data_IF_846823554357
#
_entry.id   IF_846823554357
#
_cell.length_a   1.000
_cell.length_b   1.000
_cell.length_c   1.000
_cell.angle_alpha   90.00
_cell.angle_beta   90.00
_cell.angle_gamma   90.00
#
_symmetry.space_group_name_H-M   'P 1'
#
loop_
_entity.id
_entity.type
_entity.pdbx_description
1 polymer ?
#
# COMPACT_ATOMS: atom_id res chain seq x y z
N UNK A 1 -4.16 -28.53 6.78
CA UNK A 1 -3.20 -28.16 7.93
C UNK A 1 -3.16 -26.44 7.09
N UNK A 2 -3.12 -25.52 7.84
CA UNK A 2 -2.84 -24.30 7.84
C UNK A 2 -1.34 -24.31 6.95
N UNK A 3 -0.44 -23.73 6.00
CA UNK A 3 0.83 -23.70 5.97
C UNK A 3 1.28 -22.71 6.89
N UNK A 4 2.37 -23.07 7.36
CA UNK A 4 2.86 -22.03 8.64
C UNK A 4 3.50 -20.72 7.44
N UNK A 5 2.85 -19.34 8.47
CA UNK A 5 3.59 -18.34 7.91
C UNK A 5 4.68 -18.12 7.53
N UNK A 6 5.52 -17.22 6.59
CA UNK A 6 6.91 -17.45 5.84
C UNK A 6 7.41 -16.32 7.47
N UNK A 7 8.68 -17.19 8.19
CA UNK A 7 9.80 -16.12 9.16
C UNK A 7 9.80 -14.93 9.23
N UNK A 8 9.75 -14.31 7.96
CA UNK A 8 10.07 -12.76 7.81
C UNK A 8 8.81 -12.05 7.85
N UNK A 9 7.51 -12.68 7.90
CA UNK A 9 6.47 -11.93 7.78
C UNK A 9 5.90 -12.52 9.11
N UNK A 10 6.28 -13.30 9.94
CA UNK A 10 5.69 -13.17 11.02
C UNK A 10 5.38 -12.36 12.38
N UNK A 11 6.04 -11.05 12.19
CA UNK A 11 5.99 -9.82 13.19
C UNK A 11 4.90 -9.06 12.50
N UNK A 12 4.90 -9.03 10.78
CA UNK A 12 3.46 -8.37 10.30
C UNK A 12 2.38 -8.96 10.22
N UNK A 13 2.18 -10.08 10.38
CA UNK A 13 1.25 -11.56 10.22
C UNK A 13 0.47 -11.31 11.59
N UNK A 14 1.84 -11.19 13.31
CA UNK A 14 1.38 -10.88 14.04
C UNK A 14 1.26 -9.36 15.12
N UNK A 15 1.31 -8.74 14.08
CA UNK A 15 0.83 -7.09 14.18
C UNK A 15 -0.21 -6.84 14.68
N UNK A 16 -0.92 -6.98 16.22
CA UNK A 16 -1.92 -5.76 16.82
C UNK A 16 -1.02 -4.36 16.63
N UNK A 17 -2.06 -3.26 16.47
CA UNK A 17 -1.75 -1.92 16.35
C UNK A 17 -1.70 -1.68 17.83
N UNK A 18 -0.42 -2.13 18.91
CA UNK A 18 -0.06 -2.22 19.99
C UNK A 18 0.54 -0.99 20.95
N UNK A 19 1.38 -0.71 19.89
CA UNK A 19 2.15 0.70 19.87
C UNK A 19 1.49 2.22 19.54
N UNK A 20 0.97 2.95 19.69
CA UNK A 20 -0.20 4.57 19.56
C UNK A 20 1.54 5.39 19.01
N UNK A 21 2.64 5.39 19.57
CA UNK A 21 3.72 5.97 19.26
C UNK A 21 4.47 5.53 17.78
N UNK A 22 4.40 3.93 17.68
CA UNK A 22 5.11 3.42 16.63
C UNK A 22 4.21 3.88 15.02
N UNK A 23 2.80 4.24 14.91
CA UNK A 23 2.14 4.34 13.68
C UNK A 23 1.95 5.28 13.69
N UNK A 24 1.89 5.18 12.20
CA UNK A 24 1.64 6.49 11.21
C UNK A 24 0.16 6.70 11.63
N UNK A 25 0.20 8.29 11.80
CA UNK A 25 -1.37 8.78 12.00
C UNK A 25 -2.46 8.26 10.89
N UNK A 26 -2.01 7.53 9.53
CA UNK A 26 -3.24 7.48 8.71
C UNK A 26 -3.91 6.56 9.06
N UNK A 27 -2.94 5.71 9.76
CA UNK A 27 -3.82 3.94 10.12
C UNK A 27 -4.85 4.20 11.75
N UNK A 28 -4.45 5.47 12.31
CA UNK A 28 -5.65 5.81 13.08
C UNK A 28 -6.72 6.43 12.56
N UNK A 29 -7.24 6.80 11.62
CA UNK A 29 -8.00 7.47 11.42
C UNK A 29 -9.44 6.97 11.21
N UNK A 30 -10.86 7.29 11.68
CA UNK A 30 -11.73 7.08 11.93
C UNK A 30 -12.56 7.96 11.44
N UNK A 31 -13.83 7.54 10.94
CA UNK A 31 -14.74 8.49 10.76
C UNK A 31 -15.18 8.74 11.26
N UNK A 32 -15.21 10.25 11.75
CA UNK A 32 -16.53 11.13 12.22
C UNK A 32 -17.85 10.25 12.88
N UNK A 33 -17.92 10.46 13.91
CA UNK A 33 -19.36 10.07 14.72
C UNK A 33 -20.72 10.68 13.32
N UNK A 34 -21.31 9.62 12.95
CA UNK A 34 -22.52 9.86 12.00
C UNK A 34 -22.24 9.83 10.38
N UNK A 35 -20.91 9.68 10.39
CA UNK A 35 -20.64 9.78 8.78
C UNK A 35 -20.98 8.61 8.37
N UNK A 36 -21.95 8.32 7.38
CA UNK A 36 -22.23 7.56 6.45
C UNK A 36 -20.68 7.09 5.43
N UNK A 37 -20.12 5.84 5.66
CA UNK A 37 -19.05 5.43 5.10
C UNK A 37 -19.12 4.39 4.18
N UNK A 38 -18.30 3.99 3.18
CA UNK A 38 -18.63 2.69 2.07
C UNK A 38 -17.22 1.99 2.58
N UNK A 39 -17.86 0.81 3.04
CA UNK A 39 -16.82 -0.40 3.22
C UNK A 39 -16.13 -1.03 1.74
N UNK A 40 -14.69 -0.93 1.87
CA UNK A 40 -13.60 -0.95 0.97
C UNK A 40 -12.30 -2.17 1.66
N UNK A 41 -11.65 -2.92 1.16
CA UNK A 41 -10.58 -3.17 1.61
C UNK A 41 -9.23 -3.73 0.28
N UNK A 42 -8.24 -3.72 0.93
CA UNK A 42 -6.77 -3.71 -0.44
C UNK A 42 -6.26 -5.04 -0.21
N UNK A 43 -5.52 -5.25 -0.84
CA UNK A 43 -4.67 -6.82 -0.57
C UNK A 43 -3.38 -6.34 -0.53
N UNK A 44 -2.73 -6.52 0.71
CA UNK A 44 -1.53 -6.21 1.12
C UNK A 44 -0.13 -7.62 0.51
N UNK A 45 -0.49 -7.57 -0.30
CA UNK A 45 0.21 -8.97 -0.83
C UNK A 45 1.60 -9.40 -1.21
N UNK A 46 2.10 -9.64 0.01
CA UNK A 46 3.88 -10.21 -0.13
C UNK A 46 4.10 -11.52 -0.87
N UNK A 47 5.08 -11.26 -1.38
CA UNK A 47 5.43 -13.00 -2.38
C UNK A 47 6.93 -12.74 -2.45
N UNK A 48 8.03 -13.73 -2.00
CA UNK A 48 9.31 -14.29 -2.21
C UNK A 48 9.23 -15.55 -1.52
N UNK A 49 10.84 -16.06 -1.23
CA UNK A 49 10.66 -17.32 -0.65
C UNK A 49 10.16 -17.46 0.69
N UNK A 50 10.20 -18.82 0.88
CA UNK A 50 9.44 -18.86 2.44
C UNK A 50 10.44 -18.70 3.38
N UNK A 51 11.59 -19.00 2.88
CA UNK A 51 12.96 -19.12 3.74
C UNK A 51 13.07 -17.99 4.18
N UNK A 52 13.87 -17.62 5.27
CA UNK A 52 14.53 -16.46 5.91
C UNK A 52 15.91 -15.89 5.20
N UNK A 53 16.32 -14.87 5.27
CA UNK A 53 17.57 -14.79 4.56
C UNK A 53 18.50 -14.43 6.18
N UNK A 54 19.02 -15.31 6.67
CA UNK A 54 19.81 -15.52 7.90
C UNK A 54 21.05 -14.42 8.14
N UNK A 55 21.34 -13.87 7.03
CA UNK A 55 22.92 -12.40 6.87
C UNK A 55 21.89 -11.00 6.80
N UNK A 56 20.23 -11.21 6.74
CA UNK A 56 19.79 -10.03 6.51
C UNK A 56 19.02 -9.90 7.48
N UNK A 57 18.84 -8.17 7.41
CA UNK A 57 18.29 -7.68 8.58
C UNK A 57 16.70 -7.88 8.53
N UNK A 58 16.09 -8.44 9.71
CA UNK A 58 15.04 -9.44 10.29
C UNK A 58 14.67 -10.25 8.93
N UNK A 59 15.60 -10.92 8.52
CA UNK A 59 15.33 -12.66 7.96
C UNK A 59 15.01 -12.16 6.25
N UNK A 60 15.14 -10.60 5.94
CA UNK A 60 14.19 -10.48 4.48
C UNK A 60 14.81 -10.98 3.45
N UNK A 61 14.44 -12.10 2.74
CA UNK A 61 14.90 -12.56 1.87
C UNK A 61 14.95 -11.68 0.40
N UNK A 62 15.93 -12.13 -0.14
CA UNK A 62 16.67 -11.29 -1.37
C UNK A 62 15.64 -10.85 -2.47
N UNK A 63 14.24 -12.30 -2.81
CA UNK A 63 13.52 -12.10 -3.90
C UNK A 63 12.29 -11.94 -3.02
N UNK A 64 11.63 -10.92 -1.64
CA UNK A 64 10.95 -10.22 -1.45
C UNK A 64 10.48 -9.12 -2.05
N UNK A 65 9.24 -9.23 -2.05
CA UNK A 65 8.28 -8.16 -2.84
C UNK A 65 6.79 -8.04 -2.56
N UNK A 66 6.19 -7.06 -2.79
CA UNK A 66 5.05 -6.89 -2.63
C UNK A 66 4.24 -6.17 -3.72
N UNK A 67 3.03 -6.65 -4.16
CA UNK A 67 2.24 -6.30 -5.45
C UNK A 67 1.77 -4.66 -5.05
N UNK A 68 1.81 -4.20 -6.24
CA UNK A 68 1.05 -3.07 -6.61
C UNK A 68 0.84 -2.33 -7.52
N UNK A 69 -0.54 -1.64 -7.72
CA UNK A 69 -1.13 -0.99 -8.86
C UNK A 69 -0.88 0.23 -9.36
N UNK A 70 -0.93 0.97 -10.42
CA UNK A 70 -0.49 2.55 -10.44
C UNK A 70 -2.13 2.67 -11.60
N UNK A 71 -2.61 3.35 -10.66
CA UNK A 71 -4.25 3.96 -11.53
C UNK A 71 -3.87 4.20 -13.08
N UNK A 72 -4.91 4.04 -14.13
CA UNK A 72 -4.42 4.79 -14.78
C UNK A 72 -3.93 6.14 -15.49
N UNK A 73 -3.57 6.74 -16.07
CA UNK A 73 -3.50 8.28 -16.38
C UNK A 73 -4.52 8.91 -16.91
N UNK A 74 -5.70 8.26 -17.54
CA UNK A 74 -6.96 8.71 -18.44
C UNK A 74 -8.08 8.83 -17.23
N UNK A 75 -7.83 8.20 -15.97
CA UNK A 75 -8.72 8.32 -15.17
C UNK A 75 -9.22 9.93 -14.21
N UNK A 76 -9.98 10.16 -13.88
CA UNK A 76 -10.45 11.48 -13.33
C UNK A 76 -10.08 11.73 -11.85
N UNK A 77 -9.75 10.63 -11.04
CA UNK A 77 -9.54 10.99 -10.01
C UNK A 77 -8.36 10.05 -9.63
N UNK A 78 -7.46 10.60 -8.59
CA UNK A 78 -6.34 9.69 -8.41
C UNK A 78 -5.61 9.34 -9.59
N UNK A 79 -5.15 9.84 -10.68
CA UNK A 79 -4.23 9.74 -11.66
C UNK A 79 -3.04 8.88 -11.68
N UNK A 80 -2.44 8.18 -11.83
CA UNK A 80 -1.27 7.84 -11.79
C UNK A 80 -0.57 7.73 -10.37
N UNK A 81 -1.74 7.67 -9.44
CA UNK A 81 -1.72 7.11 -7.90
C UNK A 81 -1.04 5.70 -7.63
N UNK A 82 0.05 5.16 -7.10
CA UNK A 82 -0.01 3.58 -6.55
C UNK A 82 -0.60 3.31 -5.98
N UNK A 83 -1.26 2.01 -5.75
CA UNK A 83 -1.83 1.15 -4.58
C UNK A 83 -1.66 -0.05 -4.43
N UNK A 84 -2.44 -0.39 -3.31
CA UNK A 84 -2.64 -2.31 -3.02
C UNK A 84 -4.15 -2.15 -4.32
N UNK A 85 -3.59 -3.08 -4.98
CA UNK A 85 -4.98 -3.58 -5.08
C UNK A 85 -6.14 -3.53 -4.54
N UNK A 86 -7.60 -3.09 -4.88
CA UNK A 86 -8.46 -3.57 -3.98
C UNK A 86 -9.47 -2.36 -4.14
N UNK A 87 -10.90 -2.37 -3.48
CA UNK A 87 -11.74 -1.95 -3.88
C UNK A 87 -12.93 -1.88 -3.04
N UNK A 88 -14.17 -1.26 -3.78
CA UNK A 88 -15.30 -1.31 -3.12
C UNK A 88 -15.47 -3.00 -2.32
N UNK A 89 -16.65 -3.08 -1.14
CA UNK A 89 -17.19 -4.21 -0.77
C UNK A 89 -18.43 -4.16 -1.38
N UNK A 90 -18.61 -5.25 -2.15
CA UNK A 90 -19.65 -5.73 -2.93
C UNK A 90 -20.57 -6.72 -1.82
N UNK A 91 -22.46 -7.30 -1.99
CA UNK A 91 -22.84 -7.61 -1.18
C UNK A 91 -22.65 -9.32 -1.46
N UNK A 92 -22.20 -10.06 -2.11
CA UNK A 92 -22.03 -10.81 -2.03
C UNK A 92 -20.27 -11.65 -1.46
N UNK A 93 -19.87 -10.57 -1.24
CA UNK A 93 -18.22 -10.95 -0.31
C UNK A 93 -18.18 -11.63 0.38
N UNK A 94 -17.43 -12.49 0.84
CA UNK A 94 -17.06 -13.03 1.83
C UNK A 94 -16.31 -12.02 3.01
N UNK A 95 -17.05 -11.03 3.50
CA UNK A 95 -16.14 -10.13 4.02
C UNK A 95 -14.81 -9.34 3.69
N UNK A 96 -13.73 -8.34 3.81
CA UNK A 96 -12.47 -7.93 3.66
C UNK A 96 -11.53 -8.89 3.16
N UNK A 97 -11.75 -10.16 3.15
CA UNK A 97 -10.80 -11.01 2.75
C UNK A 97 -11.28 -11.03 1.69
N UNK A 98 -12.88 -11.53 0.98
CA UNK A 98 -13.22 -11.59 -0.37
C UNK A 98 -13.25 -10.47 -0.84
N UNK A 99 -13.27 -9.18 -0.38
CA UNK A 99 -13.49 -8.22 -1.53
C UNK A 99 -12.05 -8.01 -1.72
N UNK A 100 -11.28 -8.30 -0.82
CA UNK A 100 -9.51 -7.77 -1.80
C UNK A 100 -9.35 -8.56 -2.24
N UNK A 101 -9.61 -10.06 -2.26
CA UNK A 101 -9.31 -11.23 -3.50
C UNK A 101 -9.97 -11.14 -4.74
N UNK A 102 -11.23 -10.42 -4.71
CA UNK A 102 -11.72 -10.68 -5.83
C UNK A 102 -11.42 -9.24 -6.46
N UNK A 103 -11.11 -8.06 -5.88
CA UNK A 103 -10.40 -6.82 -6.67
C UNK A 103 -9.37 -7.26 -7.26
N UNK A 104 -8.09 -7.51 -6.81
CA UNK A 104 -6.93 -8.34 -6.37
C UNK A 104 -6.88 -8.84 -8.07
N UNK A 105 -8.26 -10.32 -8.26
CA UNK A 105 -8.70 -10.73 -9.67
C UNK A 105 -8.46 -10.22 -10.53
N UNK A 106 -9.26 -8.75 -10.53
CA UNK A 106 -10.41 -8.27 -10.90
C UNK A 106 -9.55 -6.91 -11.78
N UNK A 107 -8.79 -6.68 -11.46
CA UNK A 107 -7.22 -5.36 -11.56
C UNK A 107 -6.11 -6.21 -12.21
N UNK A 108 -5.75 -7.65 -11.80
CA UNK A 108 -4.40 -8.18 -11.81
C UNK A 108 -4.05 -9.04 -12.63
N UNK A 109 -5.04 -9.97 -12.48
CA UNK A 109 -5.43 -11.12 -12.98
C UNK A 109 -4.72 -12.14 -12.09
N UNK A 110 -5.20 -12.05 -10.55
CA UNK A 110 -4.07 -13.22 -9.25
C UNK A 110 -4.96 -14.06 -9.16
N UNK A 111 -4.41 -14.98 -9.32
CA UNK A 111 -5.32 -16.43 -8.90
C UNK A 111 -5.17 -16.39 -7.21
N UNK A 112 -6.56 -16.15 -6.76
CA UNK A 112 -7.02 -15.89 -5.34
C UNK A 112 -6.23 -17.41 -4.53
N UNK A 113 -6.50 -18.39 -5.01
CA UNK A 113 -6.48 -19.82 -4.77
C UNK A 113 -5.03 -20.04 -4.18
N UNK A 114 -4.10 -19.28 -4.62
CA UNK A 114 -2.31 -19.34 -4.47
C UNK A 114 -2.34 -18.42 -3.18
N UNK A 115 -2.91 -17.20 -2.79
CA UNK A 115 -2.83 -16.59 -1.83
C UNK A 115 -3.39 -17.16 -0.69
N UNK A 116 -2.41 -17.14 0.89
CA UNK A 116 -2.18 -17.39 1.82
C UNK A 116 -2.85 -16.18 3.06
N UNK A 117 -3.80 -15.84 3.19
CA UNK A 117 -4.38 -14.54 3.80
C UNK A 117 -3.59 -14.98 5.41
N UNK A 118 -3.19 -13.67 5.70
CA UNK A 118 -2.28 -13.76 7.05
C UNK A 118 -3.05 -13.25 8.32
N UNK A 119 -3.59 -11.98 7.87
CA UNK A 119 -4.30 -11.08 9.28
C UNK A 119 -4.87 -10.21 8.65
N UNK A 120 -6.25 -9.37 9.18
CA UNK A 120 -6.79 -8.53 8.80
C UNK A 120 -6.03 -7.20 9.71
N UNK A 121 -5.95 -5.83 8.85
CA UNK A 121 -5.87 -5.13 9.91
C UNK A 121 -6.97 -4.06 10.07
N UNK A 122 -7.13 -2.99 11.27
CA UNK A 122 -8.18 -1.88 11.54
C UNK A 122 -8.37 -1.54 10.34
N UNK A 123 -9.93 -1.12 9.95
CA UNK A 123 -10.08 -0.28 9.26
C UNK A 123 -10.04 1.65 9.44
N UNK A 124 -9.48 2.07 8.41
CA UNK A 124 -8.95 3.18 8.14
C UNK A 124 -9.64 4.28 6.83
N UNK A 125 -10.10 4.85 7.83
CA UNK A 125 -11.24 5.99 6.85
C UNK A 125 -10.34 7.12 6.31
N UNK A 126 -10.87 7.05 4.82
CA UNK A 126 -10.01 8.01 3.86
C UNK A 126 -11.08 9.41 3.51
N UNK A 127 -10.87 10.36 4.12
CA UNK A 127 -11.99 11.37 3.71
C UNK A 127 -12.29 11.30 2.45
N UNK A 128 -11.48 11.79 1.66
CA UNK A 128 -11.28 12.02 -0.01
C UNK A 128 -12.52 11.35 -0.32
N UNK A 129 -12.51 10.06 -0.50
CA UNK A 129 -13.10 9.45 -0.87
C UNK A 129 -14.57 8.55 0.26
N UNK A 130 -14.80 8.61 1.42
CA UNK A 130 -15.45 8.27 2.15
C UNK A 130 -15.54 6.79 2.06
N UNK A 131 -14.30 6.46 1.64
CA UNK A 131 -14.27 4.97 1.95
C UNK A 131 -13.45 4.41 3.38
N UNK A 132 -14.40 3.80 4.42
CA UNK A 132 -13.30 2.85 5.60
C UNK A 132 -12.69 1.55 4.73
N UNK A 133 -11.51 1.74 4.46
CA UNK A 133 -10.72 0.41 4.01
C UNK A 133 -9.98 -0.07 4.77
N UNK A 134 -10.16 -1.65 4.89
CA UNK A 134 -9.69 -2.80 5.39
C UNK A 134 -8.35 -3.23 4.55
N UNK A 135 -7.50 -2.98 5.26
CA UNK A 135 -6.12 -3.69 4.68
C UNK A 135 -5.99 -5.17 4.96
N UNK A 136 -5.87 -6.23 3.77
CA UNK A 136 -5.80 -7.73 4.06
C UNK A 136 -4.56 -7.86 3.74
N UNK A 137 -3.61 -8.31 5.13
CA UNK A 137 -2.28 -8.87 4.22
C UNK A 137 -2.51 -10.05 3.98
N UNK A 138 -1.43 -10.55 2.70
CA UNK A 138 -1.41 -11.78 2.34
C UNK A 138 0.17 -12.16 1.86
N UNK A 139 0.07 -13.91 2.47
CA UNK A 139 1.82 -14.25 1.40
C UNK A 139 1.17 -14.70 0.10
N UNK A 140 2.20 -15.05 -0.98
CA UNK A 140 1.84 -15.29 -2.05
C UNK A 140 2.31 -16.26 -2.31
N UNK A 141 1.67 -17.46 -1.89
CA UNK A 141 2.58 -18.76 -1.73
C UNK A 141 2.47 -19.52 -3.36
N UNK A 142 1.74 -19.27 -3.71
CA UNK A 142 1.93 -19.90 -5.34
C UNK A 142 1.46 -18.94 -6.45
N UNK A 143 3.01 -18.32 -6.51
CA UNK A 143 3.04 -16.99 -7.45
C UNK A 143 2.36 -17.33 -8.95
N UNK A 144 1.47 -16.06 -9.22
CA UNK A 144 0.76 -16.42 -10.63
C UNK A 144 1.47 -15.26 -11.73
N UNK A 145 1.39 -15.25 -13.10
CA UNK A 145 1.68 -13.90 -13.51
C UNK A 145 0.19 -12.89 -13.68
N UNK A 146 0.58 -11.97 -12.82
CA UNK A 146 -0.24 -10.83 -12.98
C UNK A 146 0.08 -10.27 -14.35
N UNK A 147 -0.70 -9.39 -14.54
CA UNK A 147 -0.72 -7.76 -15.26
C UNK A 147 -2.41 -7.72 -15.28
N UNK A 148 -2.32 -6.50 -16.12
CA UNK A 148 -3.20 -5.27 -16.52
C UNK A 148 -4.91 -5.98 -16.90
N UNK A 149 -5.84 -6.06 -16.24
CA UNK A 149 -6.70 -6.52 -17.15
C UNK A 149 -8.01 -5.74 -17.41
N UNK A 150 -8.13 -4.20 -16.79
CA UNK A 150 -8.52 -3.27 -17.06
C UNK A 150 -8.09 -2.02 -17.58
N UNK A 151 -7.66 -1.88 -18.57
CA UNK A 151 -6.38 -0.80 -19.26
C UNK A 151 -7.54 0.64 -18.87
N UNK A 152 -8.34 0.69 -18.45
CA UNK A 152 -9.65 2.10 -18.22
C UNK A 152 -9.36 2.43 -16.69
N UNK A 153 -8.54 1.68 -15.98
CA UNK A 153 -8.43 1.61 -14.48
C UNK A 153 -7.45 1.00 -13.62
N UNK A 154 -6.12 0.15 -14.69
CA UNK A 154 -5.17 -0.27 -14.22
C UNK A 154 -4.12 0.34 -15.47
N UNK A 155 -2.95 1.71 -14.82
CA UNK A 155 -2.07 1.18 -15.84
C UNK A 155 -0.95 0.99 -15.68
N UNK A 156 -0.68 0.26 -14.59
CA UNK A 156 0.57 -0.50 -14.20
C UNK A 156 0.27 -1.67 -13.09
N UNK A 157 0.80 -2.79 -13.48
CA UNK A 157 0.82 -3.88 -12.19
C UNK A 157 2.36 -4.14 -12.13
N UNK A 158 2.62 -4.30 -10.98
CA UNK A 158 4.49 -4.51 -10.75
C UNK A 158 4.40 -5.13 -9.28
N UNK A 159 5.54 -5.85 -9.03
CA UNK A 159 5.78 -6.65 -8.04
C UNK A 159 7.20 -5.92 -7.74
N UNK A 160 6.94 -5.21 -6.41
CA UNK A 160 7.87 -3.84 -6.36
C UNK A 160 9.02 -4.70 -5.33
N UNK A 161 10.37 -4.54 -5.24
CA UNK A 161 11.25 -5.84 -3.97
C UNK A 161 11.06 -4.66 -2.90
N UNK A 162 10.56 -5.39 -1.64
CA UNK A 162 11.21 -4.72 -0.69
C UNK A 162 12.29 -4.10 -0.27
N UNK A 163 13.01 -4.88 -0.85
CA UNK A 163 14.62 -3.84 -1.08
C UNK A 163 14.92 -2.79 -1.40
N UNK A 164 13.89 -2.44 -2.49
CA UNK A 164 13.67 -1.29 -3.07
C UNK A 164 13.29 -0.24 -1.95
N UNK A 165 12.41 -0.86 -1.93
CA UNK A 165 11.31 0.56 -0.92
C UNK A 165 12.10 0.89 0.77
N UNK A 166 12.81 -0.17 1.38
CA UNK A 166 13.64 -0.06 2.42
C UNK A 166 15.23 0.55 2.29
N UNK A 167 15.65 0.63 0.93
CA UNK A 167 16.54 1.65 0.71
C UNK A 167 16.45 3.17 1.31
N UNK A 168 17.60 3.82 1.98
CA UNK A 168 17.30 5.04 2.69
C UNK A 168 17.38 6.27 1.22
N UNK A 169 17.85 5.82 -0.27
CA UNK A 169 17.78 6.64 -1.26
C UNK A 169 16.51 6.61 -1.56
N UNK A 170 15.48 5.67 -1.65
CA UNK A 170 14.43 5.72 -1.82
C UNK A 170 13.21 6.25 -1.06
N UNK A 171 13.57 6.45 0.21
CA UNK A 171 12.31 7.17 1.43
C UNK A 171 12.98 8.22 1.72
N UNK A 172 11.52 9.37 1.55
CA UNK A 172 11.46 10.35 1.64
C UNK A 172 10.28 10.82 2.67
N UNK A 173 9.92 12.11 3.20
CA UNK A 173 8.84 12.55 3.48
C UNK A 173 8.18 13.43 1.85
N UNK A 174 6.59 13.45 2.00
CA UNK A 174 6.24 13.95 0.74
C UNK A 174 5.19 15.26 1.76
N UNK A 175 4.97 16.59 1.11
CA UNK A 175 3.80 17.55 1.80
C UNK A 175 3.01 17.89 0.91
N UNK A 176 2.01 17.71 0.62
CA UNK A 176 0.46 18.24 -0.37
C UNK A 176 0.56 19.39 0.76
N UNK A 177 -0.31 20.73 -0.47
CA UNK A 177 -0.42 22.01 -0.13
C UNK A 177 -1.85 21.78 0.42
N UNK A 178 -3.00 20.98 0.60
CA UNK A 178 -3.73 20.86 1.55
C UNK A 178 -3.46 19.94 2.80
N UNK A 179 -1.93 20.09 3.25
CA UNK A 179 -1.72 19.96 4.59
C UNK A 179 -1.46 18.40 4.96
N UNK A 180 -1.55 17.37 4.02
CA UNK A 180 -0.83 16.16 4.36
C UNK A 180 0.76 16.33 4.27
N UNK A 181 1.09 15.49 5.36
CA UNK A 181 2.58 14.92 5.21
C UNK A 181 2.44 13.39 5.64
N UNK A 182 3.84 12.96 4.85
CA UNK A 182 3.35 11.60 5.40
C UNK A 182 4.92 11.19 4.64
N UNK A 183 4.80 9.96 4.76
CA UNK A 183 5.99 8.84 4.27
C UNK A 183 5.84 8.45 2.54
N UNK A 184 6.90 8.63 1.56
CA UNK A 184 7.02 8.43 0.52
C UNK A 184 8.35 7.44 -0.09
N UNK A 185 7.70 6.66 -0.77
CA UNK A 185 8.99 5.68 -2.00
C UNK A 185 9.21 5.94 -2.90
N UNK A 186 10.50 6.20 -3.55
CA UNK A 186 10.29 5.67 -4.95
C UNK A 186 10.74 4.20 -5.49
N UNK A 187 10.58 3.88 -6.37
CA UNK A 187 9.85 2.25 -7.13
C UNK A 187 9.99 2.19 -8.45
N UNK A 188 10.88 1.85 -9.37
CA UNK A 188 10.43 1.29 -10.08
C UNK A 188 9.97 2.93 -11.53
N UNK A 189 10.33 3.76 -11.13
CA UNK A 189 9.68 5.29 -11.85
C UNK A 189 8.91 5.59 -10.99
N UNK A 190 7.79 4.65 -9.82
CA UNK A 190 6.39 5.41 -9.44
C UNK A 190 7.02 6.21 -8.10
N UNK A 191 5.72 6.41 -8.30
CA UNK A 191 6.07 7.57 -6.62
C UNK A 191 4.80 7.20 -5.73
N UNK A 192 5.31 6.10 -4.23
CA UNK A 192 4.39 5.29 -3.66
C UNK A 192 4.29 6.72 -2.66
N UNK A 193 2.84 6.86 -2.48
CA UNK A 193 3.00 8.40 -0.77
C UNK A 193 1.35 7.77 -0.54
N UNK A 194 1.03 8.62 0.28
CA UNK A 194 -0.67 8.59 0.86
C UNK A 194 -0.59 7.20 1.96
N UNK A 195 -1.83 6.70 1.41
CA UNK A 195 -1.98 5.85 2.18
C UNK A 195 -1.40 4.39 2.14
N UNK A 196 -0.72 4.09 0.89
CA UNK A 196 -0.59 3.10 0.75
C UNK A 196 1.23 3.06 1.32
N UNK A 197 1.57 4.35 1.20
CA UNK A 197 2.89 4.43 1.66
C UNK A 197 3.10 4.57 3.38
N UNK A 198 1.98 4.89 3.83
CA UNK A 198 0.99 4.89 5.26
C UNK A 198 1.92 3.37 5.55
N UNK A 199 0.54 2.46 5.24
CA UNK A 199 0.96 1.09 5.71
C UNK A 199 1.99 0.63 5.32
N UNK A 200 2.76 0.93 4.18
CA UNK A 200 4.07 -0.09 4.14
C UNK A 200 5.07 0.62 4.84
N UNK A 201 5.22 1.73 5.48
CA UNK A 201 6.09 2.01 6.63
C UNK A 201 5.30 1.98 7.79
N UNK A 202 4.31 1.58 8.44
CA UNK A 202 3.95 1.16 9.69
C UNK A 202 4.52 -0.04 9.65
N UNK A 203 4.01 -1.08 8.44
CA UNK A 203 4.74 -2.65 8.57
C UNK A 203 6.31 -2.64 8.70
N UNK A 204 6.35 -2.06 7.88
CA UNK A 204 8.44 -1.89 7.95
C UNK A 204 8.55 -1.83 9.29
N UNK A 205 7.88 -0.84 10.45
CA UNK A 205 8.61 -0.50 11.66
C UNK A 205 7.93 -1.59 12.37
N UNK A 206 7.14 -2.17 12.50
CA UNK A 206 6.78 -3.27 13.00
C UNK A 206 7.68 -4.66 12.92
N UNK A 207 7.63 -4.74 11.73
CA UNK A 207 8.90 -5.87 11.66
C UNK A 207 10.31 -5.90 11.70
N UNK A 208 10.60 -4.43 12.11
CA UNK A 208 11.87 -4.02 12.44
C UNK A 208 12.62 -3.71 11.50
N UNK A 209 12.61 -3.69 10.39
CA UNK A 209 13.27 -3.69 9.06
C UNK A 209 13.57 -2.18 8.66
N UNK A 210 12.85 -1.36 9.55
CA UNK A 210 13.45 0.35 9.93
C UNK A 210 14.49 0.80 10.61
N UNK A 211 15.42 -0.46 11.09
CA UNK A 211 16.62 -0.32 11.69
C UNK A 211 17.73 0.12 10.40
N UNK A 212 17.49 -0.27 9.33
CA UNK A 212 18.48 -0.21 8.13
C UNK A 212 18.32 1.53 7.47
N UNK A 213 17.49 2.19 8.09
CA UNK A 213 17.43 4.15 7.39
C UNK A 213 17.56 4.75 9.01
N UNK A 214 18.94 5.30 8.35
CA UNK A 214 19.35 6.52 9.48
C UNK A 214 17.65 7.88 10.04
N UNK A 215 17.24 7.90 11.47
CA UNK A 215 16.24 8.54 11.25
C UNK A 215 16.70 10.01 11.25
N UNK A 216 17.35 10.77 10.15
CA UNK A 216 17.90 11.54 9.70
C UNK A 216 17.78 12.31 8.57
N UNK A 217 17.21 10.92 7.59
CA UNK A 217 17.37 11.37 5.59
C UNK A 217 15.75 12.96 6.07
N UNK A 218 16.40 14.20 6.23
CA UNK A 218 15.57 14.94 5.92
C UNK A 218 15.88 15.03 4.35
N UNK A 219 15.22 14.21 3.24
CA UNK A 219 15.13 14.97 2.16
C UNK A 219 14.27 16.04 1.88
N UNK A 220 14.76 16.89 0.91
CA UNK A 220 13.90 17.87 1.12
C UNK A 220 12.63 17.87 0.45
N UNK A 221 11.56 18.41 0.93
CA UNK A 221 10.13 18.25 1.04
C UNK A 221 9.71 18.23 -0.66
N UNK A 222 9.30 16.83 -1.09
CA UNK A 222 8.75 17.20 -2.08
C UNK A 222 7.56 17.39 -2.49
N UNK A 223 7.13 18.28 -3.21
CA UNK A 223 5.56 18.64 -3.57
C UNK A 223 5.11 17.84 -4.31
N UNK A 224 4.32 17.26 -4.16
CA UNK A 224 3.44 16.62 -5.07
C UNK A 224 2.21 17.38 -5.96
N UNK A 225 2.54 18.12 -6.58
CA UNK A 225 1.32 18.58 -6.99
C UNK A 225 0.89 18.06 -8.34
N UNK A 226 -0.52 17.68 -8.01
CA UNK A 226 -1.48 17.47 -9.21
C UNK A 226 -1.73 17.90 -10.04
N UNK A 227 -0.82 17.30 -11.03
CA UNK A 227 -0.50 17.91 -12.45
C UNK A 227 -2.74 18.27 -13.43
N UNK A 228 -3.81 18.04 -12.32
CA UNK A 228 -4.68 18.81 -12.87
C UNK A 228 -5.15 20.12 -13.06
N UNK A 229 -4.58 20.23 -11.71
CA UNK A 229 -5.07 22.30 -11.15
C UNK A 229 -4.10 22.90 -11.87
N UNK A 230 -2.60 22.47 -11.94
CA UNK A 230 -2.24 23.96 -12.37
C UNK A 230 -1.87 24.62 -13.50
N UNK A 231 -2.84 23.49 -14.84
CA UNK A 231 -3.86 24.12 -15.87
C UNK A 231 -4.38 25.39 -15.73
N UNK A 232 -5.31 25.25 -14.61
CA UNK A 232 -6.47 26.74 -14.21
C UNK A 232 -5.78 27.46 -13.84
N UNK A 233 -5.39 27.39 -12.69
CA UNK A 233 -4.43 28.75 -12.15
C UNK A 233 -3.53 29.38 -13.04
N UNK A 234 -2.66 29.25 -13.53
CA UNK A 234 -1.45 29.81 -14.74
C UNK A 234 -2.12 30.54 -15.49
N UNK A 235 -3.73 30.49 -16.06
CA UNK A 235 -4.47 31.45 -16.68
C UNK A 235 -5.18 32.76 -16.25
N UNK A 236 -5.22 32.86 -15.14
CA UNK A 236 -6.11 33.73 -14.69
C UNK A 236 -5.21 35.08 -13.97
N UNK A 237 -3.75 34.83 -14.19
CA UNK A 237 -2.70 35.65 -13.30
C UNK A 237 -2.07 36.30 -14.59
N UNK A 238 -2.32 36.13 -15.67
CA UNK A 238 -2.06 37.01 -16.99
C UNK A 238 -3.02 38.01 -17.62
N UNK A 239 -4.18 38.45 -16.93
CA UNK A 239 -4.73 39.65 -17.42
C UNK A 239 -4.96 40.78 -16.37
#
# INVERSE_FOLDING_TARGET
MSTPVPEWLRAVASTQPTDPHRINPVLERRAPRGTVTRPAAVLVLFGGPREADPLAVGGLPEGADVLLTQRASTMRQHSGQVAFPGGAADPGDDGPIGTALREAQEETGLDPSGVQPLTVLPEIFIPPSGFDVTPVLGYWEQPTTVGIQDEGEVGRVARVPLRTLLDPDNRFQVRHPLGYQGPAFRADGMLVWGFTAGILAALFTVSGYDFLVPRTSTAAPFYVAQRSEERRVGKECLR
#
